data_IF_968936638411
#
_entry.id   IF_968936638411
#
_cell.length_a   1.000
_cell.length_b   1.000
_cell.length_c   1.000
_cell.angle_alpha   90.00
_cell.angle_beta   90.00
_cell.angle_gamma   90.00
#
_symmetry.space_group_name_H-M   'P 1'
#
loop_
_entity.id
_entity.type
_entity.pdbx_description
1 polymer ?
#
# COMPACT_ATOMS: atom_id res chain seq x y z
N UNK A 1 -13.60 -18.14 -25.04
CA UNK A 1 -12.18 -17.31 -26.18
C UNK A 1 -11.33 -17.30 -24.67
N UNK A 2 -10.14 -17.81 -25.25
CA UNK A 2 -9.06 -17.68 -23.88
C UNK A 2 -8.02 -16.48 -24.27
N UNK A 3 -8.26 -15.36 -23.35
CA UNK A 3 -7.30 -14.25 -23.20
C UNK A 3 -6.13 -14.00 -21.97
N UNK A 4 -4.95 -13.55 -22.53
CA UNK A 4 -3.91 -13.76 -20.89
C UNK A 4 -4.32 -12.11 -21.31
N UNK A 5 -4.41 -11.15 -19.64
CA UNK A 5 -4.20 -10.10 -19.16
C UNK A 5 -3.32 -9.86 -18.66
N UNK A 6 -2.32 -9.01 -19.07
CA UNK A 6 -1.13 -8.82 -18.61
C UNK A 6 -1.23 -7.13 -18.23
N UNK A 7 -0.91 -6.43 -16.82
CA UNK A 7 -0.86 -4.88 -16.91
C UNK A 7 0.21 -4.40 -15.84
N UNK A 8 0.36 -3.16 -15.58
CA UNK A 8 1.22 -2.56 -14.50
C UNK A 8 2.77 -3.31 -14.94
N UNK A 9 3.57 -3.68 -16.05
CA UNK A 9 4.66 -3.89 -15.84
C UNK A 9 5.63 -3.87 -15.42
N UNK A 10 5.69 -2.38 -15.61
CA UNK A 10 7.01 -1.33 -14.68
C UNK A 10 8.30 -1.56 -15.15
N UNK A 11 8.52 -1.93 -16.30
CA UNK A 11 9.77 -2.19 -16.65
C UNK A 11 10.57 -1.10 -16.57
N UNK A 12 11.82 -1.07 -16.01
CA UNK A 12 12.43 -0.16 -15.73
C UNK A 12 14.34 -0.98 -14.95
N UNK A 13 15.40 0.03 -15.18
CA UNK A 13 16.33 -0.50 -14.51
C UNK A 13 16.37 -0.95 -13.40
N UNK A 14 15.60 -0.54 -12.27
CA UNK A 14 15.73 -0.85 -11.06
C UNK A 14 14.61 -1.99 -10.40
N UNK A 15 13.69 -2.19 -11.42
CA UNK A 15 12.33 -3.28 -11.45
C UNK A 15 13.18 -4.53 -12.94
N UNK A 16 13.94 -4.57 -13.44
CA UNK A 16 14.09 -5.31 -14.70
C UNK A 16 14.51 -6.49 -13.75
N UNK A 17 15.22 -6.76 -12.76
CA UNK A 17 14.70 -8.39 -12.61
C UNK A 17 13.53 -9.09 -12.11
N UNK A 18 12.72 -8.00 -10.99
CA UNK A 18 11.37 -8.23 -11.14
C UNK A 18 10.51 -8.55 -11.94
N UNK A 19 10.48 -7.45 -13.30
CA UNK A 19 9.14 -7.44 -13.80
C UNK A 19 9.75 -8.56 -14.90
N UNK A 20 10.90 -8.74 -15.41
CA UNK A 20 11.05 -9.74 -16.31
C UNK A 20 11.01 -11.09 -15.89
N UNK A 21 11.41 -11.72 -14.38
CA UNK A 21 10.97 -12.77 -14.22
C UNK A 21 9.97 -13.33 -13.86
N UNK A 22 8.65 -11.94 -13.37
CA UNK A 22 7.25 -12.47 -13.82
C UNK A 22 6.66 -12.23 -14.87
N UNK A 23 7.00 -11.35 -15.66
CA UNK A 23 6.35 -11.20 -17.13
C UNK A 23 6.92 -12.23 -18.01
N UNK A 24 8.25 -12.63 -17.99
CA UNK A 24 8.84 -14.15 -18.49
C UNK A 24 7.97 -15.04 -18.06
N UNK A 25 7.93 -15.16 -16.99
CA UNK A 25 7.21 -16.79 -16.56
C UNK A 25 5.13 -16.36 -17.30
N UNK A 26 4.80 -15.25 -17.03
CA UNK A 26 3.20 -15.13 -17.31
C UNK A 26 3.25 -15.12 -18.88
N UNK A 27 4.39 -14.87 -19.68
CA UNK A 27 4.04 -15.10 -21.08
C UNK A 27 4.21 -16.71 -21.47
N UNK A 28 5.50 -17.62 -20.74
CA UNK A 28 5.56 -19.11 -21.09
C UNK A 28 4.01 -19.54 -20.63
N UNK A 29 3.84 -19.03 -19.26
CA UNK A 29 2.09 -20.03 -19.23
C UNK A 29 1.15 -19.62 -19.83
N UNK A 30 0.68 -18.75 -20.45
CA UNK A 30 -0.11 -17.92 -21.29
C UNK A 30 -0.25 -19.00 -22.73
N UNK A 31 1.20 -18.93 -22.76
CA UNK A 31 1.61 -19.71 -24.16
C UNK A 31 1.48 -21.07 -24.44
N UNK A 32 1.80 -21.80 -23.20
CA UNK A 32 1.56 -23.37 -22.77
C UNK A 32 0.08 -23.34 -22.78
N UNK A 33 -0.80 -22.63 -21.54
CA UNK A 33 -2.24 -22.22 -21.79
C UNK A 33 -3.05 -22.53 -23.40
N UNK A 34 -1.71 -22.12 -24.10
CA UNK A 34 -2.97 -21.73 -25.95
C UNK A 34 -3.70 -20.77 -25.66
N UNK A 35 -3.49 -19.83 -24.52
CA UNK A 35 -4.15 -18.04 -24.61
C UNK A 35 -4.16 -17.48 -26.43
N UNK A 36 -5.30 -17.28 -27.41
CA UNK A 36 -5.84 -16.49 -28.21
C UNK A 36 -5.03 -15.37 -28.36
N UNK A 37 -5.14 -14.16 -27.59
CA UNK A 37 -4.72 -13.17 -27.47
C UNK A 37 -4.35 -12.70 -26.18
N UNK A 38 -2.84 -12.08 -26.20
CA UNK A 38 -2.21 -11.25 -25.13
C UNK A 38 -2.82 -9.86 -24.98
N UNK A 39 -3.74 -9.35 -24.09
CA UNK A 39 -3.85 -7.95 -23.78
C UNK A 39 -2.68 -7.76 -22.55
N UNK A 40 -2.14 -6.18 -22.62
CA UNK A 40 -1.43 -5.39 -22.04
C UNK A 40 -2.06 -4.06 -21.60
N UNK A 41 -2.58 -4.01 -20.64
CA UNK A 41 -3.56 -2.84 -20.29
C UNK A 41 -2.68 -1.48 -19.50
N UNK A 42 -1.69 -1.49 -19.75
CA UNK A 42 -1.07 -0.44 -19.64
C UNK A 42 0.45 -0.39 -18.81
N UNK A 43 0.80 0.85 -18.29
CA UNK A 43 1.96 0.80 -18.13
C UNK A 43 2.92 -0.31 -17.84
N UNK A 44 3.36 -0.71 -18.94
CA UNK A 44 4.45 -1.43 -19.69
C UNK A 44 5.53 -1.04 -18.94
N UNK A 45 6.06 0.43 -19.10
CA UNK A 45 7.27 1.10 -18.51
C UNK A 45 7.17 1.80 -17.21
N UNK A 46 7.94 1.89 -16.44
CA UNK A 46 8.12 2.55 -14.92
C UNK A 46 7.88 4.05 -15.29
N UNK A 47 8.72 4.42 -16.18
CA UNK A 47 9.37 5.67 -16.52
C UNK A 47 9.38 5.42 -18.06
N UNK A 48 9.94 6.96 -18.64
CA UNK A 48 10.56 7.05 -20.03
C UNK A 48 11.66 6.16 -19.85
N UNK A 49 11.71 5.34 -20.58
CA UNK A 49 13.32 4.59 -21.25
C UNK A 49 13.46 4.81 -22.48
N UNK A 50 15.27 5.11 -22.13
CA UNK A 50 16.20 5.48 -23.58
C UNK A 50 15.79 3.97 -24.27
N UNK A 51 16.14 4.09 -25.69
CA UNK A 51 16.08 3.03 -26.73
C UNK A 51 17.25 2.11 -26.22
N UNK A 52 18.27 2.27 -25.90
CA UNK A 52 19.37 1.39 -25.37
C UNK A 52 19.25 0.81 -24.12
N UNK A 53 18.11 1.10 -23.30
CA UNK A 53 18.15 0.50 -22.37
C UNK A 53 17.98 -1.13 -21.89
N UNK A 54 18.61 -1.76 -21.41
CA UNK A 54 18.93 -3.18 -20.76
C UNK A 54 16.91 -3.25 -21.08
N UNK A 55 16.05 -2.95 -20.04
CA UNK A 55 14.63 -2.93 -19.32
C UNK A 55 13.88 -2.82 -21.14
N UNK A 56 13.87 -2.20 -21.63
CA UNK A 56 13.31 -1.76 -22.83
C UNK A 56 13.60 -3.06 -23.63
N UNK A 57 14.75 -3.41 -23.87
CA UNK A 57 14.74 -4.55 -24.59
C UNK A 57 14.26 -6.03 -23.97
N UNK A 58 14.34 -6.06 -22.92
CA UNK A 58 13.78 -7.21 -22.13
C UNK A 58 12.44 -6.91 -22.22
N UNK A 59 11.90 -6.00 -22.43
CA UNK A 59 10.38 -5.86 -22.75
C UNK A 59 10.10 -6.33 -24.10
N UNK A 60 10.69 -5.50 -24.79
CA UNK A 60 10.31 -5.86 -26.41
C UNK A 60 10.59 -7.12 -26.93
N UNK A 61 11.47 -8.31 -25.89
CA UNK A 61 11.99 -9.48 -26.38
C UNK A 61 10.94 -10.41 -25.85
N UNK A 62 9.96 -9.80 -24.87
CA UNK A 62 8.12 -10.74 -23.95
C UNK A 62 7.32 -10.29 -24.86
N UNK A 63 7.39 -9.06 -25.20
CA UNK A 63 6.66 -9.18 -26.24
C UNK A 63 6.25 -9.59 -27.12
N UNK A 64 7.65 -9.57 -27.59
CA UNK A 64 8.19 -10.49 -29.20
C UNK A 64 7.27 -11.72 -29.22
N UNK A 65 7.94 -12.61 -27.91
CA UNK A 65 7.47 -13.87 -27.46
C UNK A 65 5.82 -13.95 -27.75
N UNK A 66 5.25 -13.27 -27.38
CA UNK A 66 4.15 -13.35 -27.15
C UNK A 66 3.06 -13.32 -28.47
N UNK A 67 3.88 -11.97 -29.34
CA UNK A 67 3.83 -11.91 -30.99
C UNK A 67 3.90 -13.17 -31.99
N UNK A 68 5.02 -14.04 -31.32
CA UNK A 68 5.15 -15.19 -32.21
C UNK A 68 3.88 -16.08 -32.35
N UNK A 69 3.55 -15.99 -30.80
CA UNK A 69 2.73 -16.94 -30.34
C UNK A 69 0.74 -16.83 -30.46
N UNK A 70 0.59 -15.42 -30.48
CA UNK A 70 -1.07 -14.81 -29.97
C UNK A 70 -0.36 -13.29 -30.36
N UNK A 71 -1.73 -12.70 -31.33
CA UNK A 71 -2.20 -11.10 -31.39
C UNK A 71 -2.20 -10.94 -30.09
N UNK A 72 -0.97 -9.51 -30.17
CA UNK A 72 -1.09 -8.61 -29.20
C UNK A 72 -2.04 -7.59 -28.67
N UNK A 73 -2.59 -6.85 -27.95
CA UNK A 73 -3.10 -5.84 -27.93
C UNK A 73 -2.66 -5.04 -26.47
N UNK A 74 -1.96 -3.97 -27.03
CA UNK A 74 -0.94 -2.79 -25.80
C UNK A 74 -2.16 -1.97 -26.07
N UNK A 75 -2.82 -1.66 -24.28
CA UNK A 75 -3.05 -0.26 -24.18
C UNK A 75 -2.38 0.80 -23.76
N UNK A 76 -2.16 1.54 -24.48
CA UNK A 76 -1.62 3.10 -23.84
C UNK A 76 -2.19 3.34 -22.23
N UNK A 77 -1.08 3.15 -21.32
CA UNK A 77 -1.20 3.46 -19.97
C UNK A 77 -0.85 5.21 -19.56
N UNK A 78 -0.50 5.15 -18.80
CA UNK A 78 -0.56 6.92 -18.09
C UNK A 78 0.65 7.48 -18.53
N UNK A 79 0.70 8.58 -18.98
CA UNK A 79 1.71 9.60 -19.97
C UNK A 79 3.11 9.77 -19.15
N UNK A 80 3.47 9.34 -17.74
CA UNK A 80 4.10 10.10 -17.09
C UNK A 80 5.23 8.10 -17.06
N UNK A 81 4.85 7.03 -16.88
CA UNK A 81 4.90 5.87 -17.37
C UNK A 81 5.53 5.36 -18.56
N UNK A 82 4.01 5.92 -19.78
CA UNK A 82 4.93 5.71 -21.37
C UNK A 82 4.24 6.90 -21.74
N UNK A 83 5.20 7.51 -22.42
CA UNK A 83 5.20 9.10 -23.24
C UNK A 83 4.22 8.42 -24.30
N UNK A 84 3.50 9.44 -25.00
CA UNK A 84 2.96 9.19 -26.34
C UNK A 84 3.99 8.55 -27.43
N UNK A 85 3.77 7.76 -28.04
CA UNK A 85 4.99 7.32 -29.05
C UNK A 85 5.58 6.26 -28.84
N UNK A 86 5.80 6.06 -27.29
CA UNK A 86 6.51 5.09 -26.33
C UNK A 86 5.82 3.53 -27.03
N UNK A 87 4.94 3.28 -27.32
CA UNK A 87 4.04 2.18 -27.64
C UNK A 87 4.18 1.64 -29.42
N UNK A 88 4.52 2.83 -30.42
CA UNK A 88 4.93 2.93 -31.54
C UNK A 88 5.65 1.99 -32.17
N UNK A 89 6.73 1.76 -31.44
CA UNK A 89 8.02 0.80 -31.67
C UNK A 89 7.11 -0.56 -31.11
N UNK A 90 6.64 -0.66 -30.75
CA UNK A 90 6.13 -2.60 -30.12
C UNK A 90 5.17 -2.79 -31.50
N UNK A 91 4.40 -1.88 -32.20
CA UNK A 91 3.49 -2.11 -33.24
C UNK A 91 4.30 -2.70 -34.60
N UNK A 92 5.70 -2.19 -34.52
CA UNK A 92 6.74 -2.33 -35.81
C UNK A 92 7.45 -3.86 -35.06
N UNK A 93 7.27 -4.46 -33.77
CA UNK A 93 8.06 -5.28 -33.37
C UNK A 93 6.89 -7.00 -33.76
N UNK A 94 5.94 -6.71 -34.19
CA UNK A 94 5.43 -8.33 -34.73
C UNK A 94 5.92 -9.42 -35.16
N UNK A 95 5.45 -10.23 -34.26
CA UNK A 95 6.32 -11.49 -34.94
C UNK A 95 5.47 -12.28 -36.30
N UNK A 96 5.17 -12.95 -35.84
CA UNK A 96 3.77 -14.27 -36.70
C UNK A 96 2.25 -13.99 -36.84
N UNK A 97 2.53 -12.82 -35.02
CA UNK A 97 1.02 -11.99 -35.04
C UNK A 97 1.45 -10.49 -35.05
N UNK A 98 0.27 -9.69 -35.25
CA UNK A 98 0.34 -8.41 -34.94
C UNK A 98 0.18 -8.19 -33.53
N UNK A 99 1.00 -6.87 -33.27
CA UNK A 99 0.94 -6.24 -32.27
C UNK A 99 0.07 -4.46 -32.66
N UNK A 100 -1.03 -4.82 -32.26
CA UNK A 100 -2.08 -3.49 -31.96
C UNK A 100 -1.65 -2.77 -31.00
N UNK A 101 -1.43 -1.36 -30.85
CA UNK A 101 -1.14 -0.20 -29.99
C UNK A 101 -2.82 0.48 -30.06
N UNK A 102 -3.09 0.46 -28.65
CA UNK A 102 -4.28 1.20 -28.64
C UNK A 102 -4.09 2.77 -27.82
N UNK A 103 -3.32 3.29 -28.49
CA UNK A 103 -3.23 4.78 -28.25
C UNK A 103 -4.78 5.78 -28.01
N UNK A 104 -5.39 5.75 -28.46
CA UNK A 104 -6.74 6.45 -29.15
C UNK A 104 -7.92 5.42 -28.49
N UNK A 105 -8.98 6.04 -28.39
CA UNK A 105 -10.64 5.95 -27.80
C UNK A 105 -11.13 4.85 -29.22
N UNK A 106 -11.59 4.26 -29.23
CA UNK A 106 -11.65 3.29 -30.73
C UNK A 106 -12.24 2.09 -30.05
N UNK A 107 -13.11 0.79 -30.97
CA UNK A 107 -13.49 0.08 -30.72
C UNK A 107 -12.39 -0.96 -31.99
N UNK A 108 -12.23 -1.90 -31.37
CA UNK A 108 -11.33 -2.63 -32.31
C UNK A 108 -11.74 -4.24 -32.64
N UNK A 109 -11.82 -4.82 -34.18
CA UNK A 109 -12.52 -6.36 -33.93
C UNK A 109 -10.82 -7.37 -34.43
N UNK A 110 -11.36 -8.03 -33.67
CA UNK A 110 -9.84 -9.30 -34.21
C UNK A 110 -10.43 -10.24 -35.53
N UNK A 111 -9.99 -10.49 -36.49
CA UNK A 111 -10.62 -11.11 -37.46
C UNK A 111 -9.12 -12.09 -38.22
N UNK A 112 -9.56 -12.97 -38.04
CA UNK A 112 -7.90 -14.15 -38.78
C UNK A 112 -6.80 -13.49 -38.51
N UNK A 113 -6.62 -13.10 -36.79
CA UNK A 113 -5.30 -12.94 -36.34
C UNK A 113 -5.25 -11.41 -36.50
N UNK A 114 -6.02 -10.38 -37.22
CA UNK A 114 -5.30 -9.22 -37.56
C UNK A 114 -6.93 -8.03 -36.61
N UNK A 115 -6.29 -6.89 -36.75
CA UNK A 115 -6.80 -6.03 -35.64
C UNK A 115 -7.65 -4.89 -36.91
N UNK A 116 -9.32 -4.44 -36.28
CA UNK A 116 -9.03 -3.62 -37.40
C UNK A 116 -10.09 -2.68 -36.77
N UNK A 117 -9.47 -1.66 -36.51
CA UNK A 117 -9.69 -0.32 -35.45
C UNK A 117 -10.95 0.34 -36.69
N UNK A 118 -12.15 1.06 -35.40
CA UNK A 118 -13.12 2.10 -35.76
C UNK A 118 -12.56 3.69 -36.59
N UNK A 119 -12.93 3.97 -37.42
CA UNK A 119 -12.45 5.20 -37.59
C UNK A 119 -13.07 6.23 -36.93
N UNK A 120 -14.29 6.12 -35.89
CA UNK A 120 -14.26 6.90 -35.40
C UNK A 120 -13.98 6.22 -33.67
N UNK A 121 -14.65 6.87 -32.07
CA UNK A 121 -14.25 6.19 -30.82
C UNK A 121 -15.24 4.98 -30.67
N UNK A 122 -16.21 5.04 -32.17
CA UNK A 122 -17.22 3.46 -31.90
C UNK A 122 -17.19 2.82 -33.21
N UNK A 123 -17.81 2.04 -33.61
CA UNK A 123 -18.30 1.46 -34.68
C UNK A 123 -19.41 2.64 -35.46
N UNK A 124 -19.34 2.60 -36.66
CA UNK A 124 -20.47 3.39 -37.20
C UNK A 124 -21.17 2.64 -37.83
N UNK A 125 -22.67 3.07 -37.95
CA UNK A 125 -23.44 1.76 -38.34
C UNK A 125 -23.43 1.26 -39.17
N UNK A 126 -22.50 1.64 -40.51
CA UNK A 126 -21.99 0.56 -41.52
C UNK A 126 -20.72 -0.17 -41.31
N UNK A 127 -19.94 0.25 -40.37
CA UNK A 127 -19.21 -0.57 -39.67
C UNK A 127 -19.18 -2.04 -39.25
N UNK A 128 -20.49 -1.18 -37.86
CA UNK A 128 -21.39 -2.45 -37.47
C UNK A 128 -21.67 -3.51 -38.79
N UNK A 129 -22.73 -3.01 -39.21
CA UNK A 129 -23.41 -4.14 -40.04
C UNK A 129 -22.37 -4.89 -40.95
N UNK A 130 -21.17 -4.67 -41.20
CA UNK A 130 -20.21 -5.03 -41.75
C UNK A 130 -19.34 -6.50 -41.14
N UNK A 131 -19.28 -5.85 -39.70
CA UNK A 131 -18.26 -7.03 -39.15
C UNK A 131 -19.15 -7.74 -38.45
N UNK A 132 -20.75 -7.26 -38.27
CA UNK A 132 -21.58 -8.81 -37.53
C UNK A 132 -21.43 -9.66 -39.06
N UNK A 133 -21.41 -8.94 -39.98
CA UNK A 133 -21.11 -10.24 -41.20
C UNK A 133 -19.99 -11.47 -41.02
N UNK A 134 -19.14 -10.60 -40.72
CA UNK A 134 -17.60 -11.07 -40.78
C UNK A 134 -17.67 -11.97 -39.67
N UNK A 135 -18.31 -11.74 -38.20
CA UNK A 135 -18.34 -12.78 -37.12
C UNK A 135 -16.81 -12.43 -36.67
N UNK A 136 -16.13 -11.30 -36.00
CA UNK A 136 -14.95 -11.31 -35.76
C UNK A 136 -15.04 -11.99 -34.13
N UNK A 137 -13.79 -12.72 -33.78
CA UNK A 137 -13.52 -13.83 -32.43
C UNK A 137 -13.77 -12.64 -31.70
N UNK A 138 -13.30 -11.52 -31.35
CA UNK A 138 -13.54 -10.86 -29.96
C UNK A 138 -13.50 -9.36 -30.96
N UNK A 139 -14.10 -8.33 -30.48
CA UNK A 139 -14.45 -6.86 -30.55
C UNK A 139 -13.65 -6.56 -29.04
N UNK A 140 -12.71 -6.03 -28.83
CA UNK A 140 -12.65 -4.63 -27.79
C UNK A 140 -12.73 -3.25 -28.14
N UNK A 141 -13.17 -2.95 -26.94
CA UNK A 141 -13.40 -1.32 -26.54
C UNK A 141 -12.61 -0.76 -26.04
N UNK A 142 -11.35 -0.20 -26.17
CA UNK A 142 -10.94 0.46 -25.99
C UNK A 142 -10.57 1.78 -25.36
N UNK A 143 -10.21 2.06 -24.22
CA UNK A 143 -10.18 3.33 -23.54
C UNK A 143 -8.91 3.68 -22.96
N UNK A 144 -7.58 4.30 -23.86
CA UNK A 144 -6.46 4.34 -22.99
C UNK A 144 -6.77 5.55 -22.00
N UNK A 145 -5.32 5.83 -21.25
CA UNK A 145 -5.60 7.04 -20.40
C UNK A 145 -5.60 8.47 -21.43
N UNK A 146 -6.49 9.10 -20.42
CA UNK A 146 -6.68 10.56 -21.32
C UNK A 146 -6.21 11.65 -20.44
N UNK A 147 -5.80 12.46 -21.30
CA UNK A 147 -4.96 13.43 -20.66
C UNK A 147 -5.51 14.45 -20.22
N UNK A 148 -5.77 14.68 -19.13
CA UNK A 148 -6.92 15.51 -17.96
C UNK A 148 -6.52 17.58 -18.42
N UNK A 149 -4.88 17.49 -19.01
CA UNK A 149 -4.77 18.84 -19.54
C UNK A 149 -5.47 19.25 -20.80
N UNK A 150 -5.76 17.92 -21.96
CA UNK A 150 -6.21 18.21 -22.84
C UNK A 150 -7.44 18.71 -23.10
N UNK A 151 -8.38 17.87 -22.29
CA UNK A 151 -9.50 17.72 -21.63
C UNK A 151 -9.42 19.21 -20.94
N UNK A 152 -9.21 19.84 -20.17
CA UNK A 152 -9.00 21.30 -19.21
C UNK A 152 -8.84 21.91 -20.72
N UNK A 153 -7.77 21.75 -21.76
CA UNK A 153 -7.70 23.10 -22.30
C UNK A 153 -8.70 23.45 -23.08
N UNK A 154 -10.12 22.58 -23.32
CA UNK A 154 -11.30 22.07 -24.74
C UNK A 154 -12.22 22.70 -23.77
N UNK A 155 -12.80 22.52 -22.25
CA UNK A 155 -13.86 21.95 -21.67
C UNK A 155 -13.59 23.34 -20.43
N UNK A 156 -12.12 23.41 -20.25
CA UNK A 156 -12.00 24.29 -18.82
C UNK A 156 -11.82 23.91 -17.73
N UNK A 157 -10.90 24.10 -16.74
CA UNK A 157 -9.86 23.56 -15.78
C UNK A 157 -10.91 22.74 -14.56
N UNK A 158 -11.87 23.68 -14.20
CA UNK A 158 -13.17 23.83 -13.43
C UNK A 158 -13.89 22.31 -13.63
N UNK A 159 -14.39 22.04 -14.80
CA UNK A 159 -15.66 21.47 -15.69
C UNK A 159 -14.08 19.82 -15.87
N UNK A 160 -12.84 19.85 -16.18
CA UNK A 160 -12.43 18.98 -16.79
C UNK A 160 -12.03 17.95 -15.50
N UNK A 161 -12.19 18.52 -13.97
CA UNK A 161 -12.02 17.46 -12.60
C UNK A 161 -13.41 16.76 -12.73
N UNK A 162 -14.55 17.37 -13.08
CA UNK A 162 -16.08 16.49 -12.57
C UNK A 162 -16.55 16.14 -14.05
N UNK A 163 -15.97 16.70 -15.15
CA UNK A 163 -16.53 16.56 -16.70
C UNK A 163 -16.27 15.23 -17.27
N UNK A 164 -14.80 15.09 -17.14
CA UNK A 164 -13.82 13.68 -17.31
C UNK A 164 -14.80 12.10 -16.97
N UNK A 165 -15.66 12.15 -15.88
CA UNK A 165 -16.16 11.27 -15.49
C UNK A 165 -16.99 11.65 -16.51
N UNK A 166 -18.23 12.47 -16.42
CA UNK A 166 -19.30 12.38 -17.31
C UNK A 166 -18.69 11.82 -18.90
N UNK A 167 -17.83 12.60 -19.54
CA UNK A 167 -17.27 12.29 -21.23
C UNK A 167 -17.22 10.65 -21.36
N UNK A 168 -16.40 10.21 -20.32
CA UNK A 168 -15.91 8.66 -19.91
C UNK A 168 -17.26 7.82 -20.21
N UNK A 169 -18.24 8.23 -19.34
CA UNK A 169 -19.37 7.31 -18.93
C UNK A 169 -20.30 7.55 -19.90
N UNK A 170 -20.16 8.99 -20.58
CA UNK A 170 -21.11 8.93 -21.70
C UNK A 170 -20.96 8.03 -22.90
N UNK A 171 -19.11 7.95 -23.32
CA UNK A 171 -18.45 7.40 -24.03
C UNK A 171 -18.91 5.51 -23.96
N UNK A 172 -18.53 5.17 -22.61
CA UNK A 172 -18.76 4.09 -22.49
C UNK A 172 -20.62 3.31 -22.79
N UNK A 173 -21.51 4.42 -22.51
CA UNK A 173 -22.93 4.43 -22.60
C UNK A 173 -23.00 3.98 -24.29
N UNK A 174 -22.57 4.83 -25.00
CA UNK A 174 -22.31 4.57 -26.65
C UNK A 174 -21.74 3.44 -27.20
N UNK A 175 -20.59 2.99 -26.73
CA UNK A 175 -19.83 1.68 -26.59
C UNK A 175 -20.70 0.59 -26.21
N UNK A 176 -21.48 0.70 -25.16
CA UNK A 176 -22.84 -0.36 -24.94
C UNK A 176 -23.34 -0.68 -25.79
N UNK A 177 -24.19 0.55 -26.29
CA UNK A 177 -25.24 0.35 -27.64
C UNK A 177 -24.52 -0.13 -28.82
N UNK A 178 -23.38 -0.55 -29.11
CA UNK A 178 -22.63 -1.45 -30.59
C UNK A 178 -22.68 -2.32 -29.66
N UNK A 179 -21.79 -2.97 -28.65
CA UNK A 179 -21.25 -3.98 -28.04
C UNK A 179 -23.05 -4.56 -27.73
N UNK A 180 -24.09 -4.48 -27.29
CA UNK A 180 -25.03 -5.00 -27.29
C UNK A 180 -25.39 -5.68 -28.45
N UNK A 181 -25.37 -5.20 -29.56
CA UNK A 181 -25.65 -5.54 -30.86
C UNK A 181 -24.37 -7.11 -31.13
N UNK A 182 -23.11 -6.63 -31.26
CA UNK A 182 -22.31 -7.68 -31.43
C UNK A 182 -22.88 -9.05 -30.28
N UNK A 183 -22.79 -8.48 -29.14
CA UNK A 183 -23.43 -9.85 -28.27
C UNK A 183 -25.05 -10.24 -28.59
N UNK A 184 -26.10 -9.60 -28.96
CA UNK A 184 -26.69 -10.65 -29.54
C UNK A 184 -26.39 -10.98 -30.94
N UNK A 185 -25.32 -10.70 -31.90
CA UNK A 185 -24.60 -11.69 -32.80
C UNK A 185 -24.36 -12.57 -32.36
N UNK A 186 -23.68 -13.18 -31.18
CA UNK A 186 -22.77 -14.40 -30.73
C UNK A 186 -21.32 -13.66 -30.81
N UNK A 187 -20.94 -12.62 -30.84
CA UNK A 187 -19.45 -12.36 -30.78
C UNK A 187 -19.68 -11.61 -29.40
N UNK A 188 -17.86 -11.99 -29.00
CA UNK A 188 -17.68 -11.80 -27.79
C UNK A 188 -17.08 -9.96 -27.90
N UNK A 189 -17.50 -9.53 -26.56
CA UNK A 189 -16.94 -8.01 -26.44
C UNK A 189 -16.02 -8.00 -24.92
N UNK A 190 -15.32 -7.26 -25.54
CA UNK A 190 -14.75 -6.83 -24.22
C UNK A 190 -13.92 -5.17 -23.81
N UNK A 191 -13.92 -5.02 -22.74
CA UNK A 191 -13.53 -3.48 -22.51
C UNK A 191 -11.70 -3.39 -22.34
N UNK A 192 -11.42 -2.29 -22.56
CA UNK A 192 -9.92 -2.78 -22.33
C UNK A 192 -9.73 -0.77 -21.72
N UNK A 193 -8.63 -0.70 -20.16
CA UNK A 193 -9.09 1.00 -19.88
C UNK A 193 -7.87 0.59 -19.00
N UNK A 194 -6.99 2.04 -18.71
CA UNK A 194 -5.88 2.05 -17.68
C UNK A 194 -6.52 3.17 -16.69
N UNK A 195 -7.21 3.12 -15.45
CA UNK A 195 -7.11 4.33 -14.55
C UNK A 195 -8.16 3.70 -13.56
N UNK A 196 -8.78 4.72 -12.46
CA UNK A 196 -8.99 4.09 -11.50
C UNK A 196 -10.30 3.94 -10.89
N UNK A 197 -11.16 3.00 -10.36
CA UNK A 197 -12.42 2.55 -10.33
C UNK A 197 -12.69 3.06 -8.87
N UNK A 198 -13.87 4.16 -8.31
CA UNK A 198 -14.45 4.33 -7.56
C UNK A 198 -14.61 2.75 -6.17
N UNK A 199 -14.15 3.50 -5.28
CA UNK A 199 -13.96 2.17 -4.33
C UNK A 199 -13.04 0.90 -4.44
N UNK A 200 -12.28 0.92 -5.60
CA UNK A 200 -10.89 0.28 -5.38
C UNK A 200 -10.47 0.03 -4.30
N UNK A 201 -9.50 -1.01 -3.90
CA UNK A 201 -8.82 -0.88 -3.18
C UNK A 201 -6.95 -0.80 -3.42
N UNK A 202 -6.34 0.12 -3.27
CA UNK A 202 -5.02 -0.57 -3.41
C UNK A 202 -4.15 -1.22 -2.83
N UNK A 203 -3.17 -1.65 -3.31
CA UNK A 203 -1.75 -3.12 -3.08
C UNK A 203 -1.52 -2.68 -1.76
N UNK A 204 -1.42 -1.43 -0.61
CA UNK A 204 -1.79 -1.32 0.30
C UNK A 204 -2.84 -1.45 1.12
N UNK A 205 -4.32 -2.05 1.05
CA UNK A 205 -4.87 -2.26 1.62
C UNK A 205 -5.64 -0.95 1.50
N UNK A 206 -5.61 0.37 0.89
CA UNK A 206 -6.58 1.62 1.37
C UNK A 206 -7.92 1.52 0.83
N UNK A 207 -8.74 1.60 0.96
CA UNK A 207 -9.90 1.79 0.01
C UNK A 207 -9.78 3.16 -0.85
N UNK A 208 -9.80 3.37 -1.73
CA UNK A 208 -9.50 4.72 -2.49
C UNK A 208 -10.74 5.85 -2.59
N UNK A 209 -10.39 6.43 -1.93
CA UNK A 209 -11.88 7.60 -1.65
C UNK A 209 -11.37 9.06 -2.31
N UNK A 210 -12.29 9.68 -2.89
CA UNK A 210 -11.55 10.91 -3.21
C UNK A 210 -12.72 11.16 -4.68
N UNK A 211 -12.39 12.26 -5.25
CA UNK A 211 -12.68 12.75 -6.77
C UNK A 211 -11.68 12.64 -7.85
N UNK A 212 -10.45 11.68 -7.84
CA UNK A 212 -9.36 11.31 -8.58
C UNK A 212 -9.74 9.96 -9.52
N UNK A 213 -11.12 9.26 -9.29
CA UNK A 213 -11.65 8.42 -9.74
C UNK A 213 -11.99 8.83 -11.08
N UNK A 214 -11.48 7.68 -11.88
CA UNK A 214 -11.89 7.87 -13.57
C UNK A 214 -13.24 7.39 -14.25
N UNK A 215 -13.01 6.30 -13.13
CA UNK A 215 -14.58 5.15 -13.39
C UNK A 215 -15.08 4.89 -12.20
N UNK A 216 -17.06 5.07 -12.82
CA UNK A 216 -17.73 4.32 -11.77
C UNK A 216 -17.74 2.87 -12.12
N UNK A 217 -18.27 1.95 -11.45
CA UNK A 217 -18.72 0.51 -11.50
C UNK A 217 -19.96 0.51 -12.92
N UNK A 218 -20.77 1.44 -12.42
CA UNK A 218 -22.03 1.66 -13.43
C UNK A 218 -21.54 2.12 -14.78
N UNK A 219 -20.87 2.68 -15.08
CA UNK A 219 -20.20 3.35 -16.47
C UNK A 219 -19.35 2.05 -17.24
N UNK A 220 -18.56 1.41 -16.25
CA UNK A 220 -17.72 0.46 -16.68
C UNK A 220 -19.21 -0.86 -17.33
N UNK A 221 -19.93 -1.21 -16.97
CA UNK A 221 -21.19 -1.98 -17.22
C UNK A 221 -22.53 -1.97 -17.98
N UNK A 222 -22.31 -0.67 -18.02
CA UNK A 222 -22.77 -0.19 -19.01
C UNK A 222 -22.36 0.69 -20.52
N UNK A 223 -21.25 -0.02 -20.56
CA UNK A 223 -20.10 -0.33 -21.90
C UNK A 223 -20.34 -1.96 -22.17
N UNK A 224 -21.56 -2.52 -21.57
CA UNK A 224 -21.81 -4.15 -21.81
C UNK A 224 -20.83 -4.99 -22.72
N UNK A 225 -19.83 -4.64 -22.12
CA UNK A 225 -18.71 -5.87 -22.62
C UNK A 225 -19.23 -7.46 -22.08
N UNK A 226 -18.49 -8.01 -22.40
CA UNK A 226 -18.55 -9.62 -21.63
C UNK A 226 -17.61 -9.76 -20.19
N UNK A 227 -16.72 -8.65 -20.71
CA UNK A 227 -15.07 -8.67 -19.73
C UNK A 227 -14.72 -7.15 -19.63
N UNK A 228 -14.23 -6.85 -18.71
CA UNK A 228 -13.79 -5.42 -19.02
C UNK A 228 -12.31 -5.60 -18.09
N UNK A 229 -11.11 -5.95 -18.83
CA UNK A 229 -10.34 -5.58 -18.31
C UNK A 229 -9.37 -4.25 -18.24
N UNK A 230 -9.12 -4.16 -16.52
CA UNK A 230 -8.57 -2.46 -15.94
C UNK A 230 -6.95 -2.81 -16.00
N UNK A 231 -6.29 -1.90 -16.11
CA UNK A 231 -4.44 -1.49 -15.29
C UNK A 231 -4.86 -0.31 -14.61
N UNK A 232 -3.77 -0.22 -13.77
CA UNK A 232 -3.76 0.73 -13.19
C UNK A 232 -2.85 0.55 -11.50
N UNK A 233 -4.27 -0.17 -11.10
CA UNK A 233 -3.88 -0.66 -9.57
C UNK A 233 -3.44 -1.96 -9.36
N UNK A 234 -2.45 -2.04 -8.52
CA UNK A 234 -1.24 -3.19 -8.44
C UNK A 234 -1.84 -4.29 -7.51
N UNK A 235 -3.47 -4.04 -6.67
CA UNK A 235 -4.32 -5.33 -6.54
C UNK A 235 -4.97 -5.91 -7.42
N UNK A 236 -4.88 -7.01 -7.40
CA UNK A 236 -5.76 -7.84 -7.67
C UNK A 236 -7.17 -8.04 -7.11
N UNK A 237 -8.55 -7.74 -8.10
CA UNK A 237 -9.52 -7.35 -7.98
C UNK A 237 -10.77 -7.67 -8.90
N UNK A 238 -11.90 -8.02 -8.57
CA UNK A 238 -13.14 -8.45 -9.35
C UNK A 238 -14.01 -7.49 -9.10
N UNK A 239 -15.25 -7.47 -9.82
CA UNK A 239 -16.88 -6.72 -9.68
C UNK A 239 -17.57 -7.95 -10.60
N UNK A 240 -18.54 -8.33 -10.69
CA UNK A 240 -19.26 -9.48 -11.06
C UNK A 240 -20.72 -8.14 -11.51
N UNK A 241 -21.46 -8.15 -12.57
CA UNK A 241 -22.80 -8.27 -12.51
C UNK A 241 -23.32 -8.76 -13.96
N UNK A 242 -24.28 -9.00 -13.60
CA UNK A 242 -25.01 -9.82 -14.73
C UNK A 242 -24.33 -10.46 -15.89
N UNK A 243 -23.60 -11.55 -15.11
CA UNK A 243 -22.39 -12.75 -15.87
C UNK A 243 -21.68 -12.17 -16.68
N UNK A 244 -21.52 -10.72 -16.85
CA UNK A 244 -20.32 -9.90 -17.05
C UNK A 244 -19.46 -9.56 -15.63
N UNK A 245 -18.01 -9.61 -16.05
CA UNK A 245 -17.03 -8.91 -15.29
C UNK A 245 -15.87 -7.83 -15.47
N UNK A 246 -16.19 -7.03 -14.77
CA UNK A 246 -15.02 -6.01 -14.61
C UNK A 246 -13.09 -6.42 -13.57
N UNK A 247 -12.11 -6.13 -14.32
CA UNK A 247 -11.38 -6.41 -13.34
C UNK A 247 -9.77 -6.05 -14.02
N UNK A 248 -9.03 -6.24 -12.45
CA UNK A 248 -7.92 -5.93 -11.95
C UNK A 248 -6.86 -6.77 -12.18
N UNK A 249 -5.62 -7.22 -12.60
CA UNK A 249 -5.11 -8.25 -12.22
C UNK A 249 -3.93 -7.85 -11.29
N UNK A 250 -3.82 -6.97 -10.83
CA UNK A 250 -2.73 -6.20 -10.23
C UNK A 250 -1.33 -6.23 -10.62
N UNK A 251 -0.95 -5.45 -10.33
CA UNK A 251 0.92 -5.68 -11.13
C UNK A 251 1.58 -6.97 -11.52
N UNK A 252 2.74 -7.23 -12.51
CA UNK A 252 2.88 -8.64 -12.68
C UNK A 252 3.92 -8.97 -11.79
N UNK A 253 4.44 -7.89 -11.07
CA UNK A 253 5.16 -8.38 -9.71
C UNK A 253 5.41 -7.37 -8.81
N UNK A 254 6.49 -7.62 -7.75
CA UNK A 254 6.10 -6.39 -6.77
C UNK A 254 6.97 -5.40 -6.75
N UNK A 255 6.39 -4.48 -6.20
CA UNK A 255 7.56 -2.87 -7.02
C UNK A 255 7.88 -1.89 -5.56
N UNK A 256 7.03 -2.30 -4.74
CA UNK A 256 6.41 -1.00 -3.64
C UNK A 256 6.81 -1.93 -2.10
N UNK A 257 6.61 -1.35 -0.84
CA UNK A 257 6.88 -1.88 0.20
C UNK A 257 5.66 -2.21 0.53
N UNK A 258 5.25 -3.15 1.17
CA UNK A 258 3.72 -3.49 1.90
C UNK A 258 2.68 -3.93 0.84
N UNK A 259 3.22 -4.17 -0.20
CA UNK A 259 1.72 -4.58 -1.38
C UNK A 259 1.38 -6.15 -0.98
N UNK A 260 0.10 -6.04 -0.43
CA UNK A 260 -0.59 -6.88 -0.71
C UNK A 260 -0.84 -8.00 -1.57
N UNK A 261 -1.68 -9.35 -1.12
CA UNK A 261 -1.90 -10.18 -1.97
C UNK A 261 -1.04 -10.85 -3.37
N UNK A 262 -1.72 -12.11 -3.83
CA UNK A 262 -0.22 -12.68 -5.19
C UNK A 262 -0.26 -11.72 -6.25
N UNK A 263 0.82 -11.18 -7.06
CA UNK A 263 0.92 -10.65 -8.04
C UNK A 263 1.06 -12.09 -9.23
N UNK A 264 0.41 -11.34 -10.65
CA UNK A 264 0.37 -12.17 -11.70
C UNK A 264 -0.44 -11.58 -12.69
N UNK A 265 -0.83 -12.26 -13.36
CA UNK A 265 -1.96 -11.82 -14.38
C UNK A 265 -3.48 -13.05 -14.60
N UNK A 266 -4.44 -12.13 -15.35
CA UNK A 266 -5.62 -12.53 -15.38
C UNK A 266 -5.38 -13.86 -16.95
N UNK A 267 -6.14 -15.00 -16.47
CA UNK A 267 -6.41 -15.74 -17.62
C UNK A 267 -7.54 -15.88 -17.97
N UNK A 268 -8.79 -15.14 -18.95
CA UNK A 268 -9.75 -15.09 -19.15
C UNK A 268 -10.54 -15.94 -19.88
N UNK A 269 -11.49 -16.24 -19.64
CA UNK A 269 -12.39 -17.13 -20.06
C UNK A 269 -13.64 -16.31 -20.59
N UNK A 270 -13.80 -15.92 -22.15
CA UNK A 270 -14.91 -15.18 -22.52
C UNK A 270 -15.76 -15.99 -23.60
N UNK A 271 -17.00 -15.80 -23.18
CA UNK A 271 -17.83 -16.08 -24.29
C UNK A 271 -19.25 -15.31 -23.71
N UNK A 272 -19.79 -15.05 -24.81
CA UNK A 272 -21.12 -14.06 -24.65
C UNK A 272 -22.12 -14.45 -23.70
N UNK A 273 -22.11 -13.34 -22.46
CA UNK A 273 -22.71 -13.60 -21.85
C UNK A 273 -22.36 -14.86 -20.39
N UNK A 274 -21.19 -15.55 -20.42
CA UNK A 274 -20.66 -16.30 -19.63
C UNK A 274 -18.93 -15.71 -19.74
N UNK A 275 -18.37 -15.02 -19.06
CA UNK A 275 -17.47 -15.15 -18.59
C UNK A 275 -16.61 -14.88 -17.19
N UNK A 276 -15.61 -15.24 -17.28
CA UNK A 276 -14.85 -16.06 -15.93
C UNK A 276 -13.45 -14.99 -15.78
N UNK A 277 -12.29 -15.00 -15.07
CA UNK A 277 -11.30 -14.14 -14.79
C UNK A 277 -10.74 -15.24 -13.64
N UNK A 278 -9.29 -15.31 -13.74
CA UNK A 278 -8.74 -15.90 -12.76
C UNK A 278 -6.94 -16.14 -12.63
N UNK A 279 -6.82 -15.26 -11.68
CA UNK A 279 -5.31 -15.03 -11.31
C UNK A 279 -4.25 -16.36 -11.23
N UNK A 280 -3.57 -16.02 -12.58
CA UNK A 280 -2.58 -16.82 -12.06
C UNK A 280 -0.96 -16.26 -10.87
N UNK A 281 -0.93 -16.67 -10.44
CA UNK A 281 0.44 -16.23 -9.79
C UNK A 281 1.88 -16.07 -10.32
N UNK A 282 2.44 -15.29 -10.29
CA UNK A 282 3.39 -15.15 -10.86
C UNK A 282 4.45 -15.35 -10.24
N UNK A 283 5.81 -15.55 -10.14
CA UNK A 283 6.72 -16.15 -9.18
C UNK A 283 7.53 -14.69 -8.73
N UNK A 284 6.64 -14.04 -8.35
CA UNK A 284 7.32 -12.32 -7.34
C UNK A 284 7.51 -12.52 -6.25
N UNK A 285 8.12 -11.65 -5.74
CA UNK A 285 9.38 -11.29 -4.49
C UNK A 285 8.15 -11.78 -3.76
N UNK A 286 8.53 -12.55 -2.41
CA UNK A 286 7.71 -12.11 -1.35
C UNK A 286 8.44 -11.15 -0.54
N UNK A 287 7.41 -10.44 0.73
CA UNK A 287 8.03 -9.73 1.40
C UNK A 287 7.51 -9.64 2.51
N UNK A 288 8.52 -9.57 3.60
CA UNK A 288 8.47 -9.46 5.28
C UNK A 288 8.43 -8.02 5.69
N UNK A 289 7.40 -8.01 5.83
CA UNK A 289 7.63 -6.82 6.97
C UNK A 289 7.26 -7.10 8.54
N UNK A 290 8.05 -6.60 9.25
CA UNK A 290 8.25 -6.73 10.66
C UNK A 290 8.16 -5.24 11.33
N UNK A 291 7.38 -5.31 12.22
CA UNK A 291 7.17 -4.02 12.84
C UNK A 291 6.99 -4.42 14.78
N UNK A 292 7.71 -3.79 15.05
CA UNK A 292 7.97 -3.47 17.04
C UNK A 292 7.93 -1.91 17.33
N UNK A 293 6.97 -2.36 18.67
CA UNK A 293 6.62 -1.36 19.29
C UNK A 293 7.80 -1.76 20.84
N UNK A 294 8.54 -0.45 20.28
CA UNK A 294 9.76 -0.65 21.02
C UNK A 294 11.17 -1.12 20.31
N UNK A 295 12.63 -0.82 21.43
CA UNK A 295 13.59 -0.79 20.18
C UNK A 295 13.51 -3.04 19.58
N UNK A 296 14.33 -2.90 18.36
CA UNK A 296 13.31 -3.88 17.44
C UNK A 296 14.36 -5.20 18.41
N UNK A 297 13.72 -6.57 17.93
CA UNK A 297 13.99 -7.73 18.69
C UNK A 297 15.43 -8.48 17.82
N UNK A 298 16.28 -8.41 18.27
CA UNK A 298 17.62 -8.78 17.24
C UNK A 298 17.41 -10.49 17.16
N UNK A 299 17.19 -11.31 18.04
CA UNK A 299 17.11 -12.71 18.02
C UNK A 299 15.85 -12.94 17.01
N UNK A 300 14.66 -12.56 17.00
CA UNK A 300 13.83 -12.43 15.91
C UNK A 300 13.89 -12.39 14.31
N UNK A 301 15.03 -10.87 14.68
CA UNK A 301 15.33 -10.25 13.09
C UNK A 301 16.57 -11.55 12.55
N UNK A 302 16.89 -12.48 13.72
CA UNK A 302 18.01 -13.31 12.81
C UNK A 302 17.18 -14.43 13.04
N UNK A 303 16.17 -14.89 13.08
CA UNK A 303 15.51 -15.28 12.95
C UNK A 303 14.77 -15.65 11.49
N UNK A 304 14.88 -14.24 11.36
CA UNK A 304 14.10 -13.70 10.01
C UNK A 304 14.80 -13.81 8.75
N UNK A 305 15.61 -13.60 9.29
CA UNK A 305 17.09 -13.35 7.77
C UNK A 305 17.50 -14.32 7.66
N UNK A 306 17.19 -15.42 8.49
CA UNK A 306 17.88 -16.64 8.28
C UNK A 306 16.75 -17.40 7.50
N UNK A 307 15.17 -17.06 7.05
CA UNK A 307 14.03 -17.31 6.28
C UNK A 307 14.20 -16.30 5.21
N UNK A 308 15.01 -15.10 5.47
CA UNK A 308 14.39 -14.47 4.08
C UNK A 308 14.87 -14.66 2.56
N UNK A 309 15.62 -15.59 2.71
CA UNK A 309 16.22 -15.24 1.30
C UNK A 309 16.25 -14.64 0.25
N UNK A 310 15.41 -14.68 -1.26
CA UNK A 310 15.40 -13.59 -2.13
C UNK A 310 14.37 -12.58 -1.87
N UNK A 311 13.68 -12.54 -0.47
CA UNK A 311 12.99 -11.86 0.01
C UNK A 311 13.13 -10.21 -0.22
N UNK A 312 11.90 -9.58 -0.22
CA UNK A 312 12.54 -7.93 0.32
C UNK A 312 12.23 -7.51 1.64
N UNK A 313 12.87 -7.35 2.88
CA UNK A 313 12.56 -6.79 3.87
C UNK A 313 12.02 -5.65 4.27
N UNK A 314 11.33 -5.80 5.19
CA UNK A 314 11.10 -4.33 5.92
C UNK A 314 11.16 -4.24 6.75
N UNK A 315 11.72 -3.55 8.21
CA UNK A 315 11.99 -3.54 9.56
C UNK A 315 11.62 -1.84 10.26
N UNK A 316 10.32 -2.33 10.78
CA UNK A 316 10.35 -0.94 11.46
C UNK A 316 10.22 -0.93 12.59
N UNK A 317 10.17 -0.20 13.91
CA UNK A 317 10.18 0.14 15.12
C UNK A 317 9.49 1.56 14.95
N UNK A 318 9.02 1.75 16.40
CA UNK A 318 8.76 2.96 16.73
C UNK A 318 9.26 2.96 18.56
N UNK A 319 9.59 4.25 18.55
CA UNK A 319 10.46 4.10 20.10
C UNK A 319 10.82 5.50 20.42
N UNK A 320 10.83 6.33 21.83
CA UNK A 320 10.59 7.05 22.08
C UNK A 320 11.85 8.14 21.74
N UNK A 321 12.24 9.24 21.49
CA UNK A 321 13.20 10.08 21.57
C UNK A 321 14.25 9.96 22.60
N UNK A 322 14.11 9.45 23.85
CA UNK A 322 15.35 9.23 24.65
C UNK A 322 16.31 7.67 24.40
N UNK A 323 15.72 6.65 23.91
CA UNK A 323 16.06 5.36 23.41
C UNK A 323 16.47 5.33 21.97
N UNK A 324 16.43 6.68 21.26
CA UNK A 324 17.12 6.71 19.90
C UNK A 324 18.28 5.97 19.52
N UNK A 325 19.16 5.75 20.59
CA UNK A 325 20.38 5.41 20.49
C UNK A 325 20.65 3.82 20.59
N UNK A 326 19.58 2.97 21.20
CA UNK A 326 19.80 1.90 21.57
C UNK A 326 19.06 0.99 20.19
N UNK A 327 18.89 1.24 19.39
CA UNK A 327 19.05 0.51 18.19
C UNK A 327 20.31 0.67 17.13
N UNK A 328 21.04 -0.65 16.96
CA UNK A 328 22.22 -0.44 15.82
C UNK A 328 21.45 -0.92 14.24
N UNK A 329 21.39 0.10 13.64
CA UNK A 329 20.87 0.01 12.34
C UNK A 329 22.02 -1.00 11.24
N UNK A 330 23.07 -1.09 11.25
CA UNK A 330 24.55 -1.19 11.38
C UNK A 330 24.31 -2.94 11.14
N UNK A 331 23.87 -2.81 12.64
CA UNK A 331 23.88 -4.82 12.96
C UNK A 331 22.71 -5.56 12.23
N UNK A 332 21.27 -4.73 12.13
CA UNK A 332 20.25 -4.76 11.52
C UNK A 332 20.42 -5.07 10.05
N UNK A 333 21.26 -4.55 9.47
CA UNK A 333 21.77 -4.60 7.49
C UNK A 333 22.74 -5.55 7.25
N UNK A 334 23.83 -5.88 8.61
CA UNK A 334 24.23 -7.02 8.71
C UNK A 334 23.85 -8.58 8.64
N UNK A 335 22.77 -8.52 9.45
CA UNK A 335 21.67 -9.38 8.95
C UNK A 335 21.20 -9.69 8.11
N UNK A 336 20.81 -9.02 7.34
CA UNK A 336 19.91 -9.58 6.06
C UNK A 336 20.48 -8.69 4.71
N UNK A 337 22.22 -8.45 4.90
CA UNK A 337 22.90 -8.86 3.73
C UNK A 337 22.65 -9.99 2.36
N UNK A 338 21.83 -10.65 3.05
CA UNK A 338 21.71 -11.99 2.23
C UNK A 338 20.11 -11.90 0.71
N UNK A 339 19.55 -10.90 1.71
CA UNK A 339 17.95 -10.50 1.23
C UNK A 339 18.13 -9.45 -0.21
N UNK A 340 16.86 -9.46 -1.01
CA UNK A 340 16.66 -9.24 -2.07
C UNK A 340 17.62 -7.41 -1.58
N UNK A 341 16.36 -6.92 -0.87
CA UNK A 341 16.77 -5.39 -0.43
C UNK A 341 16.02 -5.45 0.99
N UNK A 342 16.47 -4.38 1.83
CA UNK A 342 16.39 -4.21 3.32
C UNK A 342 15.57 -2.50 3.23
N UNK A 343 14.71 -2.25 3.67
CA UNK A 343 14.41 -1.27 4.38
C UNK A 343 14.06 -1.25 5.86
N UNK A 344 14.30 0.07 6.16
CA UNK A 344 14.50 0.24 7.62
C UNK A 344 13.95 1.42 8.04
N UNK A 345 12.64 1.33 8.72
CA UNK A 345 11.89 2.77 9.18
C UNK A 345 12.22 2.89 10.81
N UNK A 346 12.64 3.98 11.22
CA UNK A 346 12.42 4.41 12.55
C UNK A 346 11.31 5.08 12.79
N UNK A 347 10.12 5.16 13.65
CA UNK A 347 9.43 6.32 14.20
C UNK A 347 9.89 6.80 15.39
N UNK A 348 10.25 7.98 15.68
CA UNK A 348 10.43 8.74 16.64
C UNK A 348 9.48 9.32 17.08
N UNK A 349 8.86 8.65 18.44
CA UNK A 349 8.21 9.41 19.25
C UNK A 349 8.75 10.57 19.74
N UNK A 350 8.10 11.88 19.58
CA UNK A 350 8.84 13.12 20.57
C UNK A 350 8.04 13.00 22.14
N UNK A 351 9.19 13.22 22.72
CA UNK A 351 8.56 13.19 24.46
C UNK A 351 8.08 14.34 25.23
N UNK A 352 6.72 14.46 25.13
CA UNK A 352 6.13 15.76 24.97
C UNK A 352 5.93 15.74 26.73
N UNK A 353 6.56 15.96 27.32
CA UNK A 353 6.78 16.62 29.02
C UNK A 353 6.09 17.46 28.90
N UNK A 354 4.37 17.28 29.12
CA UNK A 354 3.26 18.16 29.65
C UNK A 354 3.92 19.17 31.25
N UNK A 355 4.01 20.41 31.15
CA UNK A 355 4.05 20.93 32.16
C UNK A 355 2.97 20.92 32.90
N UNK A 356 3.06 20.21 34.41
CA UNK A 356 1.72 20.21 35.41
C UNK A 356 1.37 21.33 35.51
N UNK A 357 -0.30 20.95 35.14
CA UNK A 357 -1.21 22.32 35.18
C UNK A 357 -1.39 22.97 36.37
N UNK A 358 -1.25 23.94 36.13
CA UNK A 358 -1.81 24.95 37.05
C UNK A 358 -0.23 25.24 38.02
N UNK A 359 1.16 24.84 37.68
CA UNK A 359 2.01 25.49 38.26
C UNK A 359 2.62 26.76 37.98
N UNK A 360 2.15 27.00 36.61
CA UNK A 360 2.18 28.27 35.86
C UNK A 360 1.80 29.62 35.96
N UNK A 361 0.61 28.99 36.68
CA UNK A 361 -0.26 30.34 36.86
C UNK A 361 -0.33 30.79 38.80
N UNK A 362 0.72 29.81 39.42
CA UNK A 362 1.18 30.40 40.73
C UNK A 362 1.80 31.54 40.47
N UNK A 363 2.03 32.79 41.42
CA UNK A 363 2.69 33.56 41.23
C UNK A 363 4.47 34.21 41.93
N UNK A 364 3.88 32.87 42.98
CA UNK A 364 4.88 32.94 44.45
C UNK A 364 5.49 31.69 43.60
N UNK A 365 6.85 31.72 44.57
CA UNK A 365 7.81 30.52 44.81
C UNK A 365 6.96 29.17 45.67
N UNK A 366 6.54 29.54 46.59
CA UNK A 366 5.59 28.78 47.91
C UNK A 366 4.38 27.88 46.90
N UNK A 367 3.17 29.01 46.01
CA UNK A 367 2.86 28.74 45.28
C UNK A 367 2.78 27.97 44.61
N UNK A 368 4.04 27.56 43.52
CA UNK A 368 4.40 26.72 42.42
C UNK A 368 4.96 25.53 43.25
N UNK A 369 5.71 25.48 44.82
CA UNK A 369 5.41 24.53 45.28
C UNK A 369 4.84 23.49 46.15
N UNK A 370 3.85 24.37 46.13
CA UNK A 370 2.80 23.57 47.15
C UNK A 370 1.68 22.80 45.98
N UNK A 371 1.62 23.90 44.93
CA UNK A 371 1.16 23.38 43.62
C UNK A 371 2.19 22.21 42.72
N UNK A 372 3.07 21.87 42.98
CA UNK A 372 3.95 20.47 43.12
C UNK A 372 3.41 19.40 43.71
N UNK A 373 4.02 19.80 44.90
CA UNK A 373 3.57 18.68 45.99
C UNK A 373 2.09 18.15 45.62
N UNK A 374 1.35 18.72 45.72
CA UNK A 374 -0.31 18.12 45.48
C UNK A 374 -0.26 17.28 43.89
N UNK A 375 0.33 17.90 43.17
CA UNK A 375 0.39 17.11 41.50
C UNK A 375 1.67 15.51 41.74
N UNK A 376 2.59 15.85 42.59
CA UNK A 376 3.46 14.72 42.77
C UNK A 376 3.12 14.12 44.37
N UNK A 377 2.01 13.79 45.25
CA UNK A 377 1.83 13.50 46.39
C UNK A 377 2.79 13.58 47.30
N UNK A 378 3.80 14.53 47.74
CA UNK A 378 4.68 14.74 48.29
C UNK A 378 4.05 15.84 49.22
N UNK A 379 4.66 15.68 50.87
CA UNK A 379 4.08 16.60 51.68
C UNK A 379 4.86 18.03 51.68
N UNK A 380 3.65 18.70 51.22
CA UNK A 380 4.43 19.96 51.18
C UNK A 380 4.95 20.83 52.35
N UNK A 381 4.24 20.78 53.60
CA UNK A 381 4.70 21.48 55.23
C UNK A 381 6.59 21.55 55.16
N UNK A 382 7.14 20.12 54.93
CA UNK A 382 8.48 20.49 55.68
C UNK A 382 9.45 20.60 53.87
N UNK A 383 8.68 21.13 52.92
CA UNK A 383 9.52 21.61 51.78
C UNK A 383 9.05 22.83 52.14
N UNK A 384 7.78 23.48 52.17
CA UNK A 384 7.63 24.99 52.34
C UNK A 384 8.61 25.97 53.96
N UNK A 385 8.96 25.07 54.74
CA UNK A 385 9.56 25.37 56.00
C UNK A 385 11.11 25.82 55.45
N UNK A 386 11.87 24.81 54.25
CA UNK A 386 13.29 24.39 54.24
C UNK A 386 13.21 25.68 52.96
N UNK A 387 12.32 25.93 52.34
CA UNK A 387 11.93 26.94 51.08
C UNK A 387 12.10 27.94 52.03
N UNK A 388 11.11 28.47 52.95
CA UNK A 388 11.45 29.36 53.95
C UNK A 388 12.76 29.88 54.60
N UNK A 389 13.34 28.80 55.38
CA UNK A 389 14.91 28.75 55.47
C UNK A 389 15.60 29.40 54.62
N UNK A 390 15.40 28.92 53.29
CA UNK A 390 16.37 29.12 52.19
C UNK A 390 16.20 30.41 51.55
N UNK A 391 15.10 31.35 51.91
CA UNK A 391 14.89 32.19 51.72
C UNK A 391 15.02 33.64 52.32
N UNK A 392 15.21 33.20 53.60
CA UNK A 392 15.04 34.68 54.80
C UNK A 392 16.74 33.62 55.76
N UNK A 393 17.43 32.57 55.77
CA UNK A 393 18.48 32.23 56.50
C UNK A 393 20.07 32.69 55.62
N UNK A 394 20.64 32.86 56.54
CA UNK A 394 22.22 33.06 56.41
C UNK A 394 22.72 31.60 55.66
N UNK A 395 23.21 31.57 54.92
CA UNK A 395 23.96 30.39 54.26
C UNK A 395 24.91 29.13 55.25
N UNK A 396 25.81 29.79 56.26
CA UNK A 396 26.76 29.53 57.33
C UNK A 396 25.86 29.29 58.65
N UNK A 397 24.50 29.82 58.42
CA UNK A 397 24.05 29.32 59.97
C UNK A 397 22.98 28.08 59.64
N UNK A 398 22.27 27.98 58.46
CA UNK A 398 21.84 27.12 57.72
C UNK A 398 22.52 25.62 57.72
N UNK A 399 23.59 25.87 56.93
CA UNK A 399 24.91 24.45 56.89
C UNK A 399 25.73 24.17 58.54
N UNK A 400 25.33 24.97 59.71
CA UNK A 400 26.04 24.85 60.79
C UNK A 400 24.36 24.29 61.20
N UNK A 401 23.82 24.99 61.53
CA UNK A 401 22.59 24.08 61.94
C UNK A 401 21.88 22.82 60.99
N UNK A 402 22.19 22.36 60.29
CA UNK A 402 22.34 20.97 59.39
C UNK A 402 23.27 19.82 60.07
N UNK A 403 24.78 20.54 60.34
CA UNK A 403 25.47 19.51 60.69
C UNK A 403 25.43 19.13 62.07
N UNK A 404 24.58 20.00 62.83
CA UNK A 404 24.60 20.04 64.28
C UNK A 404 23.38 18.76 64.61
N UNK A 405 22.40 19.05 63.66
CA UNK A 405 20.98 17.98 63.33
C UNK A 405 21.56 17.19 63.16
N UNK A 406 22.57 16.87 62.35
CA UNK A 406 23.43 15.41 61.93
C UNK A 406 24.15 14.70 63.24
N UNK A 407 24.75 15.84 63.39
CA UNK A 407 25.79 15.06 64.99
C UNK A 407 24.56 15.07 66.13
N UNK A 408 24.05 15.44 66.56
CA UNK A 408 23.04 15.18 67.92
C UNK A 408 21.88 13.99 67.38
N UNK A 409 21.61 13.25 65.91
CA UNK A 409 21.52 11.87 65.42
C UNK A 409 22.43 10.88 65.90
N UNK A 410 23.66 11.39 66.70
CA UNK A 410 25.09 10.87 66.08
C UNK A 410 25.61 10.06 67.54
N UNK A 411 24.64 10.44 68.88
CA UNK A 411 24.66 10.63 70.12
C UNK A 411 24.65 8.90 70.57
N UNK A 412 25.57 8.08 71.33
CA UNK A 412 25.40 6.80 71.28
C UNK A 412 24.10 6.54 72.84
N UNK A 413 23.17 5.84 72.36
CA UNK A 413 22.86 4.95 73.84
C UNK A 413 24.09 4.20 74.55
N UNK A 414 23.63 4.30 75.97
CA UNK A 414 25.23 3.73 76.78
C UNK A 414 24.16 2.48 77.21
N UNK A 415 25.17 1.61 77.17
CA UNK A 415 24.67 0.39 77.35
C UNK A 415 25.57 -0.27 78.99
N UNK A 416 24.46 -0.56 79.65
CA UNK A 416 24.64 -1.55 80.33
C UNK A 416 23.17 -2.09 81.13
N UNK A 417 23.06 -3.64 80.72
CA UNK A 417 23.84 -4.71 81.46
C UNK A 417 23.11 -5.92 80.82
N UNK A 418 24.04 -6.77 80.31
CA UNK A 418 23.91 -8.12 81.14
C UNK A 418 23.55 -9.13 80.29
N UNK A 419 23.76 -10.15 79.65
CA UNK A 419 22.85 -11.27 78.83
C UNK A 419 22.98 -12.40 80.02
N UNK A 420 21.92 -13.36 80.01
CA UNK A 420 22.29 -14.27 79.11
C UNK A 420 21.34 -15.17 78.32
N UNK A 421 21.97 -16.27 77.38
CA UNK A 421 21.21 -17.24 76.82
C UNK A 421 20.75 -18.42 77.22
N UNK A 422 19.56 -18.94 77.30
CA UNK A 422 20.11 -20.13 76.39
C UNK A 422 18.16 -20.25 75.63
N UNK A 423 18.53 -20.85 74.87
CA UNK A 423 17.77 -22.17 74.05
C UNK A 423 15.88 -22.29 74.43
N UNK A 424 15.29 -22.72 72.99
CA UNK A 424 14.21 -23.27 73.18
C UNK A 424 12.79 -22.28 73.75
N UNK A 425 12.35 -22.59 72.30
CA UNK A 425 10.85 -23.66 71.86
C UNK A 425 10.52 -22.67 71.08
N UNK A 426 9.77 -23.50 69.66
CA UNK A 426 8.58 -23.53 68.84
C UNK A 426 7.46 -23.95 69.97
N UNK A 427 6.26 -24.12 68.91
CA UNK A 427 5.39 -23.06 68.55
C UNK A 427 3.95 -22.34 68.79
N UNK A 428 3.46 -21.87 67.97
CA UNK A 428 2.01 -22.21 68.04
C UNK A 428 1.33 -21.05 67.17
N UNK A 429 0.63 -21.45 66.21
CA UNK A 429 -0.49 -20.79 65.29
C UNK A 429 -1.51 -19.83 65.94
N UNK A 430 -2.02 -18.47 65.35
CA UNK A 430 -2.78 -18.52 65.58
C UNK A 430 -4.04 -17.63 64.16
N UNK A 431 -4.79 -18.05 64.00
CA UNK A 431 -5.63 -17.43 62.67
C UNK A 431 -6.27 -15.98 62.77
N UNK A 432 -5.94 -15.02 61.45
CA UNK A 432 -7.06 -14.28 61.78
C UNK A 432 -7.33 -13.86 59.97
N UNK A 433 -7.87 -14.41 58.58
CA UNK A 433 -8.33 -13.27 58.09
C UNK A 433 -9.41 -12.60 58.05
N UNK A 434 -9.30 -11.26 57.57
CA UNK A 434 -10.13 -11.42 56.54
C UNK A 434 -10.63 -10.48 55.50
N UNK A 435 -10.98 -11.03 54.62
CA UNK A 435 -12.19 -10.63 53.75
C UNK A 435 -11.75 -9.85 52.25
N UNK A 436 -11.44 -10.14 50.81
CA UNK A 436 -11.71 -9.43 50.27
C UNK A 436 -13.19 -9.21 50.07
N UNK A 437 -12.96 -7.53 49.70
CA UNK A 437 -14.06 -7.18 48.79
C UNK A 437 -13.82 -7.25 46.80
N UNK A 438 -14.98 -6.84 46.63
CA UNK A 438 -14.55 -7.08 44.68
C UNK A 438 -14.49 -5.19 44.36
N UNK A 439 -13.65 -4.96 43.51
CA UNK A 439 -13.49 -4.30 42.71
C UNK A 439 -14.33 -3.91 41.42
N UNK A 440 -14.92 -2.70 41.46
CA UNK A 440 -15.70 -2.94 40.35
C UNK A 440 -15.34 -2.71 38.82
N UNK A 441 -15.73 -3.28 37.84
CA UNK A 441 -14.87 -2.78 36.36
C UNK A 441 -14.90 -1.91 35.62
N UNK A 442 -13.75 -1.50 35.24
CA UNK A 442 -13.16 0.24 34.12
C UNK A 442 -14.06 -0.35 32.68
N UNK A 443 -14.59 0.67 32.36
CA UNK A 443 -15.22 -0.12 31.15
C UNK A 443 -14.42 0.41 29.86
N UNK A 444 -14.37 -0.03 28.96
CA UNK A 444 -13.42 -0.48 27.81
C UNK A 444 -13.03 0.61 27.41
N UNK A 445 -11.85 0.88 26.67
CA UNK A 445 -11.59 2.49 26.14
C UNK A 445 -11.50 1.82 24.44
N UNK A 446 -12.25 2.78 23.80
CA UNK A 446 -12.93 2.95 22.53
C UNK A 446 -11.43 2.61 21.90
N UNK A 447 -11.68 1.34 20.96
CA UNK A 447 -11.14 1.51 19.37
C UNK A 447 -10.36 2.41 19.08
N UNK A 448 -8.53 2.57 19.33
CA UNK A 448 -8.24 3.61 18.49
C UNK A 448 -8.33 3.12 16.96
N UNK A 449 -8.92 4.01 16.33
CA UNK A 449 -9.27 4.01 15.03
C UNK A 449 -7.57 4.16 14.17
N UNK A 450 -7.22 3.32 12.91
CA UNK A 450 -6.20 3.20 12.24
C UNK A 450 -6.38 4.75 11.48
N UNK A 451 -5.75 5.59 12.08
CA UNK A 451 -5.08 6.69 11.46
C UNK A 451 -3.70 6.76 10.84
N UNK A 452 -3.03 5.71 10.62
CA UNK A 452 -2.05 5.15 9.51
C UNK A 452 -2.30 5.70 7.83
N UNK A 453 -3.35 5.33 7.96
CA UNK A 453 -3.36 4.98 6.57
C UNK A 453 -3.72 6.26 5.28
N UNK A 454 -3.27 7.56 5.84
CA UNK A 454 -3.42 8.65 5.07
C UNK A 454 -2.14 9.44 4.67
N UNK A 455 -0.80 9.32 5.50
CA UNK A 455 0.54 9.86 5.58
C UNK A 455 1.43 9.68 4.18
N UNK A 456 1.11 8.42 3.48
CA UNK A 456 2.32 7.90 2.76
C UNK A 456 1.70 7.77 0.99
N UNK A 457 0.78 7.91 0.62
CA UNK A 457 0.26 7.72 -0.78
C UNK A 457 0.57 8.63 -1.77
N UNK A 458 1.20 9.56 -1.49
CA UNK A 458 1.76 10.13 -3.14
C UNK A 458 3.55 10.43 -2.74
N UNK A 459 4.52 10.06 -2.78
CA UNK A 459 5.48 9.93 -2.12
C UNK A 459 6.36 8.98 -3.51
N UNK A 460 6.70 9.70 -4.57
CA UNK A 460 7.50 9.18 -6.08
C UNK A 460 6.74 8.33 -6.30
#
# INVERSE_FOLDING_TARGET
MQLAHFSDLHYAPDNLIESDRCFSFAVSDAIERGAEVGVISGDSTDHRLDAHAPSLNALATQVHRLANSMPVLMLQGTFSHEPPGTLDNFALMGGTHQIFVADRVAQVALIDGRFWASKGPVFSDDELRQFIDLKPEVVFTCLPTVNKGQLAASVGALEAGTGLGDVLAAFLAAAGRVNRQFRASGIRTVGVSHGTVNGCTTEHGVVMAGFDHEFSLTALFDAECDGFMLGHIHKEQQWERDSRLVAYPGSIGRFHYGEEGDKGYLVWNVEPGNTTATLVPTPSRQMICVDFDGPPDMARLEEIAAAAGDKFVRVRWQIDEEHRQAVDREAIKALFAGAADLKVEARILPVVRSRAQGISLETTVEGKLARWCDLASVEADPLQERLQLLASGDAEAIAASVLERIDSLAQPLSLAVVLPHPAASTPALEDAAPAVEPQPAKPAAAASTLDWLNDDLFAA
#
